data_IF_458189020015
#
_entry.id   IF_458189020015
#
_cell.length_a   1.000
_cell.length_b   1.000
_cell.length_c   1.000
_cell.angle_alpha   90.00
_cell.angle_beta   90.00
_cell.angle_gamma   90.00
#
_symmetry.space_group_name_H-M   'P 1'
#
loop_
_entity.id
_entity.type
_entity.pdbx_description
1 polymer ?
#
# COMPACT_ATOMS: atom_id res chain seq x y z
N UNK A 1 -2.82 -16.14 -15.25
CA UNK A 1 -1.16 -16.60 -15.28
C UNK A 1 -0.66 -15.48 -16.35
N UNK A 2 0.46 -14.43 -15.49
CA UNK A 2 1.21 -13.80 -15.93
C UNK A 2 2.49 -14.19 -16.01
N UNK A 3 3.14 -14.41 -17.13
CA UNK A 3 4.04 -15.24 -17.36
C UNK A 3 5.76 -14.36 -16.26
N UNK A 4 5.88 -15.60 -15.67
CA UNK A 4 6.98 -15.44 -14.21
C UNK A 4 8.40 -14.66 -14.94
N UNK A 5 8.34 -14.49 -16.41
CA UNK A 5 9.66 -14.42 -17.08
C UNK A 5 10.31 -13.17 -17.46
N UNK A 6 9.88 -11.97 -17.16
CA UNK A 6 10.33 -11.02 -17.08
C UNK A 6 10.89 -10.16 -16.45
N UNK A 7 11.01 -10.27 -14.69
CA UNK A 7 11.54 -9.93 -13.86
C UNK A 7 13.20 -10.54 -13.92
N UNK A 8 14.24 -9.85 -13.99
CA UNK A 8 15.68 -10.43 -13.99
C UNK A 8 15.77 -11.19 -12.29
N UNK A 9 14.98 -10.02 -11.54
CA UNK A 9 15.69 -10.37 -9.85
C UNK A 9 14.75 -11.68 -9.38
N UNK A 10 15.50 -12.19 -8.63
CA UNK A 10 14.74 -13.50 -7.74
C UNK A 10 14.20 -12.88 -6.60
N UNK A 11 12.59 -13.43 -6.67
CA UNK A 11 11.76 -13.16 -5.80
C UNK A 11 11.03 -14.02 -5.07
N UNK A 12 10.75 -14.15 -3.77
CA UNK A 12 10.38 -14.91 -2.93
C UNK A 12 9.06 -14.24 -2.48
N UNK A 13 7.86 -14.91 -3.58
CA UNK A 13 6.39 -14.21 -3.18
C UNK A 13 5.39 -14.62 -2.11
N UNK A 14 6.31 -15.81 -1.63
CA UNK A 14 5.47 -15.94 -0.24
C UNK A 14 6.09 -15.28 0.68
N UNK A 15 6.89 -14.70 0.93
CA UNK A 15 7.55 -13.82 2.17
C UNK A 15 7.63 -12.32 1.52
N UNK A 16 7.56 -12.40 -0.12
CA UNK A 16 7.76 -10.84 -0.59
C UNK A 16 8.85 -10.54 -0.48
N UNK A 17 9.87 -11.64 -0.27
CA UNK A 17 11.51 -11.54 -0.47
C UNK A 17 12.09 -11.02 -1.40
N UNK A 18 12.69 -9.82 -2.21
CA UNK A 18 13.30 -9.44 -3.12
C UNK A 18 14.74 -9.53 -3.36
N UNK A 19 15.28 -10.68 -4.07
CA UNK A 19 17.39 -11.06 -3.63
C UNK A 19 17.61 -11.23 -2.33
N UNK A 20 16.45 -11.34 -1.92
CA UNK A 20 16.67 -12.16 -0.18
C UNK A 20 17.20 -11.16 0.79
N UNK A 21 17.09 -9.66 0.34
CA UNK A 21 17.26 -8.73 1.48
C UNK A 21 16.69 -7.91 1.13
N UNK A 22 15.50 -8.00 0.29
CA UNK A 22 14.66 -6.51 0.56
C UNK A 22 13.02 -7.07 0.73
N UNK A 23 12.63 -7.27 1.87
CA UNK A 23 11.39 -7.48 2.39
C UNK A 23 10.48 -6.58 2.29
N UNK A 24 9.61 -6.92 1.04
CA UNK A 24 8.44 -6.03 0.71
C UNK A 24 7.16 -5.56 2.23
N UNK A 25 6.95 -4.48 2.57
CA UNK A 25 6.46 -4.15 3.77
C UNK A 25 5.06 -3.98 3.39
N UNK A 26 3.68 -4.84 4.06
CA UNK A 26 2.48 -4.45 3.14
C UNK A 26 1.72 -4.38 4.67
N UNK A 27 0.08 -4.20 4.88
CA UNK A 27 -0.67 -4.15 5.34
C UNK A 27 -1.25 -5.34 5.65
N UNK A 28 -1.13 -6.62 5.14
CA UNK A 28 -1.40 -7.50 5.13
C UNK A 28 -0.42 -8.40 6.37
N UNK A 29 -0.63 -7.76 7.65
CA UNK A 29 -0.34 -9.10 8.68
C UNK A 29 -0.83 -10.23 8.40
N UNK A 30 -0.32 -11.55 8.52
CA UNK A 30 -0.67 -12.55 8.07
C UNK A 30 -2.24 -12.67 8.46
N UNK A 31 -3.44 -11.90 8.69
CA UNK A 31 -4.71 -12.17 8.98
C UNK A 31 -5.16 -12.96 7.94
N UNK A 32 -5.56 -14.26 7.82
CA UNK A 32 -6.13 -15.40 7.26
C UNK A 32 -8.09 -14.82 7.49
N UNK A 33 -7.99 -13.77 8.29
CA UNK A 33 -9.53 -13.23 8.09
C UNK A 33 -9.62 -12.24 7.27
N UNK A 34 -10.82 -12.31 6.59
CA UNK A 34 -11.13 -11.28 5.66
C UNK A 34 -11.96 -10.21 6.11
N UNK A 35 -11.87 -9.00 5.76
CA UNK A 35 -12.34 -7.95 6.17
C UNK A 35 -13.69 -7.97 5.06
N UNK A 36 -14.93 -8.24 5.30
CA UNK A 36 -15.95 -8.43 5.00
C UNK A 36 -17.17 -7.07 4.87
N UNK A 37 -17.50 -7.23 3.89
CA UNK A 37 -18.97 -6.11 3.46
C UNK A 37 -19.62 -6.69 3.01
N UNK A 38 -20.91 -6.29 3.59
CA UNK A 38 -22.27 -6.33 3.10
C UNK A 38 -22.60 -6.13 1.70
N UNK A 39 -23.53 -6.74 0.99
CA UNK A 39 -24.09 -6.46 -0.73
C UNK A 39 -25.16 -7.39 -0.74
N UNK A 40 -25.64 -6.28 -1.63
CA UNK A 40 -27.69 -6.78 -2.43
C UNK A 40 -26.79 -7.80 -3.27
N UNK A 41 -28.10 -8.82 -3.45
CA UNK A 41 -28.35 -9.80 -3.74
C UNK A 41 -29.85 -10.10 -4.03
N UNK A 42 -29.72 -10.66 -5.55
CA UNK A 42 -31.05 -10.81 -5.52
C UNK A 42 -31.41 -12.63 -6.68
N UNK A 43 -32.28 -13.22 -6.56
CA UNK A 43 -32.25 -13.93 -7.15
C UNK A 43 -33.13 -14.06 -8.31
N UNK A 44 -32.53 -14.90 -9.60
CA UNK A 44 -32.95 -14.53 -10.97
C UNK A 44 -33.07 -16.08 -11.84
N UNK A 45 -34.10 -15.98 -13.06
CA UNK A 45 -33.70 -17.22 -13.34
C UNK A 45 -32.53 -17.18 -14.08
N UNK A 46 -32.28 -18.58 -14.18
CA UNK A 46 -30.70 -19.13 -15.02
C UNK A 46 -30.97 -18.52 -16.80
N UNK A 47 -32.35 -18.52 -17.20
CA UNK A 47 -32.22 -17.75 -18.75
C UNK A 47 -31.83 -16.26 -18.42
N UNK A 48 -31.96 -15.42 -17.56
CA UNK A 48 -31.95 -14.20 -17.35
C UNK A 48 -29.92 -13.50 -17.54
N UNK A 49 -29.86 -14.36 -16.59
CA UNK A 49 -27.86 -14.58 -16.39
C UNK A 49 -27.35 -13.66 -17.16
N UNK A 50 -27.29 -13.76 -18.85
CA UNK A 50 -26.87 -12.50 -19.54
C UNK A 50 -26.99 -11.16 -19.55
N UNK A 51 -28.35 -11.09 -19.22
CA UNK A 51 -29.38 -9.76 -19.34
C UNK A 51 -28.66 -9.02 -18.05
N UNK A 52 -28.56 -10.03 -16.70
CA UNK A 52 -28.06 -9.15 -15.76
C UNK A 52 -26.61 -8.62 -15.72
N UNK A 53 -25.28 -9.92 -16.55
CA UNK A 53 -24.27 -9.50 -16.50
C UNK A 53 -23.94 -7.95 -17.41
N UNK A 54 -25.13 -7.67 -18.50
CA UNK A 54 -25.06 -7.00 -19.48
C UNK A 54 -25.44 -5.76 -18.47
N UNK A 55 -26.31 -5.55 -17.45
CA UNK A 55 -26.96 -4.61 -16.72
C UNK A 55 -25.69 -4.05 -15.71
N UNK A 56 -24.62 -5.20 -15.08
CA UNK A 56 -23.96 -4.39 -14.51
C UNK A 56 -22.87 -4.09 -15.08
N UNK A 57 -22.60 -4.30 -16.29
CA UNK A 57 -21.16 -3.60 -16.84
C UNK A 57 -21.70 -2.17 -17.06
N UNK A 58 -23.44 -2.31 -17.31
CA UNK A 58 -23.52 -0.66 -17.95
C UNK A 58 -24.04 0.03 -16.85
N UNK A 59 -24.67 -0.16 -15.87
CA UNK A 59 -24.82 0.75 -14.94
C UNK A 59 -24.60 0.59 -13.47
N UNK A 60 -23.92 -0.17 -12.89
CA UNK A 60 -23.21 -0.65 -11.76
C UNK A 60 -21.95 -1.05 -11.37
N UNK A 61 -21.05 -1.55 -12.28
CA UNK A 61 -19.42 -1.93 -12.36
C UNK A 61 -18.91 -0.34 -12.00
N UNK A 62 -19.03 0.75 -12.53
CA UNK A 62 -18.37 2.05 -12.90
C UNK A 62 -18.58 2.75 -11.87
N UNK A 63 -19.80 2.58 -11.10
CA UNK A 63 -20.26 3.36 -10.04
C UNK A 63 -19.92 2.98 -8.53
N UNK A 64 -19.76 1.72 -8.33
CA UNK A 64 -19.59 1.30 -7.27
C UNK A 64 -18.67 0.89 -6.62
N UNK A 65 -17.70 1.68 -5.60
CA UNK A 65 -16.49 1.91 -4.73
C UNK A 65 -16.04 0.69 -4.98
N UNK A 66 -16.31 -0.59 -4.89
CA UNK A 66 -15.94 -1.80 -4.43
C UNK A 66 -15.50 -2.40 -6.10
N UNK A 67 -14.59 -2.86 -5.77
CA UNK A 67 -14.30 -3.51 -7.07
C UNK A 67 -15.06 -5.41 -6.82
N UNK A 68 -15.28 -6.19 -7.71
CA UNK A 68 -15.62 -7.52 -7.14
C UNK A 68 -14.89 -8.35 -8.40
N UNK A 69 -13.43 -8.04 -8.84
CA UNK A 69 -13.03 -9.00 -9.64
C UNK A 69 -12.88 -10.16 -9.09
N UNK A 70 -12.22 -10.59 -7.62
CA UNK A 70 -12.29 -11.85 -6.97
C UNK A 70 -13.35 -12.29 -6.58
N UNK A 71 -14.68 -12.20 -6.73
CA UNK A 71 -16.27 -12.81 -6.68
C UNK A 71 -16.55 -13.16 -7.97
N UNK A 72 -17.11 -14.50 -7.69
CA UNK A 72 -18.04 -14.98 -8.81
C UNK A 72 -19.45 -14.09 -8.65
N UNK A 73 -19.74 -13.32 -9.02
CA UNK A 73 -20.69 -12.31 -8.65
C UNK A 73 -22.36 -13.29 -8.88
N UNK A 74 -22.36 -14.64 -9.79
CA UNK A 74 -23.24 -15.24 -9.85
C UNK A 74 -22.78 -16.69 -9.22
N UNK A 75 -24.03 -17.16 -8.58
CA UNK A 75 -24.03 -18.56 -7.93
C UNK A 75 -24.93 -18.96 -8.08
N UNK A 76 -25.48 -20.39 -7.91
CA UNK A 76 -26.73 -21.15 -7.90
C UNK A 76 -27.63 -20.98 -6.87
N UNK A 77 -28.10 -20.68 -6.51
CA UNK A 77 -29.55 -20.35 -5.49
C UNK A 77 -30.06 -21.94 -5.03
N UNK A 78 -30.67 -22.45 -3.73
CA UNK A 78 -31.36 -23.36 -3.53
C UNK A 78 -32.49 -24.15 -4.28
N UNK A 79 -33.05 -22.98 -4.81
CA UNK A 79 -34.37 -23.30 -5.40
C UNK A 79 -33.90 -23.51 -7.00
N UNK A 80 -34.09 -24.69 -7.54
CA UNK A 80 -33.85 -25.22 -9.04
C UNK A 80 -34.31 -23.73 -10.04
N UNK A 81 -33.74 -23.90 -11.09
CA UNK A 81 -33.89 -23.23 -12.30
C UNK A 81 -33.47 -21.55 -11.58
N UNK A 82 -32.77 -21.29 -10.32
CA UNK A 82 -32.69 -19.86 -10.09
C UNK A 82 -31.03 -19.47 -9.69
N UNK A 83 -30.34 -18.46 -10.05
CA UNK A 83 -29.58 -17.97 -9.80
C UNK A 83 -29.44 -17.20 -8.42
N UNK A 84 -28.43 -16.80 -7.56
CA UNK A 84 -28.50 -15.59 -6.59
C UNK A 84 -27.17 -14.65 -6.68
N UNK A 85 -27.68 -13.53 -7.49
CA UNK A 85 -26.49 -12.89 -7.42
C UNK A 85 -26.25 -11.43 -7.18
N UNK A 86 -25.04 -10.80 -7.20
CA UNK A 86 -24.41 -9.77 -6.39
C UNK A 86 -24.77 -8.65 -7.25
N UNK A 87 -25.25 -7.96 -7.14
CA UNK A 87 -26.14 -6.48 -7.51
C UNK A 87 -24.79 -5.41 -6.91
N UNK A 88 -24.88 -4.84 -6.07
CA UNK A 88 -23.78 -3.87 -5.65
C UNK A 88 -23.33 -3.98 -4.29
N UNK A 89 -22.67 -3.55 -3.77
CA UNK A 89 -22.17 -3.37 -2.29
C UNK A 89 -22.69 -2.38 -1.48
N UNK A 90 -23.26 -2.36 -0.44
CA UNK A 90 -23.78 -1.41 0.45
C UNK A 90 -23.13 -0.47 0.24
N UNK A 91 -22.10 -0.27 0.42
CA UNK A 91 -21.22 1.04 -0.14
C UNK A 91 -21.65 2.38 -0.81
N UNK A 92 -22.11 1.42 -1.54
CA UNK A 92 -23.09 2.26 -3.18
C UNK A 92 -24.23 2.75 -2.76
N UNK A 93 -24.89 1.86 -2.15
CA UNK A 93 -26.62 2.06 -2.30
C UNK A 93 -26.55 1.44 -0.61
N UNK A 94 -27.19 2.16 0.29
CA UNK A 94 -27.39 1.96 2.09
C UNK A 94 -28.71 1.45 1.55
N UNK A 95 -29.48 2.14 1.24
CA UNK A 95 -31.45 2.03 1.25
C UNK A 95 -31.73 1.41 0.80
N UNK A 96 -32.74 0.31 1.17
CA UNK A 96 -33.42 -0.86 0.25
C UNK A 96 -33.95 0.48 -0.76
N UNK A 97 -35.07 1.57 -0.58
CA UNK A 97 -35.80 2.40 -1.36
C UNK A 97 -35.08 2.41 -2.67
N UNK A 98 -33.76 3.04 -2.62
CA UNK A 98 -32.58 3.70 -3.26
C UNK A 98 -32.29 2.27 -4.33
N UNK A 99 -32.24 1.13 -3.95
CA UNK A 99 -31.86 -0.15 -4.31
C UNK A 99 -33.14 -0.47 -5.10
N UNK A 100 -34.28 -0.54 -4.86
CA UNK A 100 -35.61 -0.83 -5.50
C UNK A 100 -35.42 0.16 -6.65
N UNK A 101 -35.50 1.22 -6.86
CA UNK A 101 -35.26 2.68 -7.76
C UNK A 101 -34.07 2.09 -8.88
N UNK A 102 -32.98 1.14 -8.51
CA UNK A 102 -32.12 0.73 -9.50
C UNK A 102 -32.53 -0.21 -9.77
N UNK A 103 -33.11 -1.30 -9.19
CA UNK A 103 -33.79 -2.03 -9.67
C UNK A 103 -35.01 -2.26 -10.90
N UNK A 104 -35.64 -1.33 -10.36
CA UNK A 104 -36.65 -1.31 -11.97
C UNK A 104 -35.92 -0.67 -12.97
N UNK A 105 -34.74 -0.03 -12.96
CA UNK A 105 -34.12 0.09 -14.80
C UNK A 105 -33.24 -1.87 -14.77
N UNK A 106 -34.00 -2.31 -14.34
CA UNK A 106 -33.30 -4.06 -14.63
C UNK A 106 -34.23 -4.57 -15.79
N UNK A 107 -33.03 -5.04 -17.15
CA UNK A 107 -34.18 -5.51 -17.47
C UNK A 107 -34.38 -6.94 -17.93
N UNK A 108 -34.62 -7.27 -16.40
CA UNK A 108 -34.99 -8.40 -16.07
C UNK A 108 -35.89 -9.20 -14.67
N UNK A 109 -36.25 -9.56 -14.51
CA UNK A 109 -37.67 -10.16 -13.32
C UNK A 109 -36.43 -11.07 -12.32
N UNK A 110 -36.73 -10.65 -11.08
CA UNK A 110 -35.63 -10.93 -10.00
C UNK A 110 -36.82 -10.92 -8.81
N UNK A 111 -36.53 -11.74 -7.55
CA UNK A 111 -36.89 -11.75 -6.84
C UNK A 111 -36.22 -12.00 -5.50
N UNK A 112 -36.92 -11.73 -4.02
CA UNK A 112 -36.04 -12.27 -2.60
C UNK A 112 -34.64 -11.17 -2.73
N UNK A 113 -35.13 -10.00 -2.46
CA UNK A 113 -33.65 -8.88 -2.89
C UNK A 113 -33.32 -9.44 -0.93
N UNK A 114 -31.87 -9.19 -1.12
CA UNK A 114 -31.59 -9.58 0.77
C UNK A 114 -30.43 -8.53 0.20
N UNK A 115 -30.10 -8.05 1.91
CA UNK A 115 -29.04 -7.24 2.33
C UNK A 115 -28.05 -8.25 3.20
N UNK A 116 -28.29 -9.53 3.66
CA UNK A 116 -27.88 -10.30 4.39
C UNK A 116 -26.38 -10.79 3.83
N UNK A 117 -26.03 -11.26 2.45
CA UNK A 117 -25.00 -11.70 2.24
C UNK A 117 -23.19 -11.08 2.52
N UNK A 118 -22.55 -11.50 2.94
CA UNK A 118 -21.14 -11.06 3.19
C UNK A 118 -20.52 -11.67 1.77
N UNK A 119 -19.32 -10.81 1.67
CA UNK A 119 -18.13 -11.35 0.71
C UNK A 119 -16.45 -10.26 1.47
N UNK A 120 -15.59 -10.89 1.06
CA UNK A 120 -14.73 -10.46 1.22
C UNK A 120 -13.88 -9.30 0.51
N UNK A 121 -13.87 -7.93 1.22
CA UNK A 121 -13.55 -6.51 0.12
C UNK A 121 -12.66 -7.32 -0.72
N UNK A 122 -11.44 -7.64 -0.13
CA UNK A 122 -10.38 -8.38 -1.05
C UNK A 122 -10.15 -9.45 -1.24
N UNK A 123 -9.77 -9.59 -2.24
CA UNK A 123 -8.97 -10.96 -3.01
C UNK A 123 -8.39 -11.67 -1.83
N UNK A 124 -8.30 -12.95 -1.72
CA UNK A 124 -7.36 -13.41 -0.46
C UNK A 124 -5.57 -13.88 -0.89
N UNK A 125 -4.99 -13.67 -0.35
CA UNK A 125 -3.54 -14.31 -0.83
C UNK A 125 -2.79 -15.32 -0.79
N UNK A 126 -3.77 -16.39 -0.89
CA UNK A 126 -3.13 -18.05 -1.16
C UNK A 126 -4.34 -18.56 -1.85
N UNK A 127 -4.35 -19.17 -2.46
CA UNK A 127 -5.44 -20.48 -3.36
C UNK A 127 -6.14 -21.12 -2.07
N UNK A 128 -5.38 -21.47 -0.59
CA UNK A 128 -6.21 -22.27 -0.04
C UNK A 128 -7.38 -21.28 0.95
N UNK A 129 -6.39 -20.20 1.53
CA UNK A 129 -7.39 -19.07 1.89
C UNK A 129 -9.40 -19.01 0.32
N UNK A 130 -8.44 -19.02 -0.46
CA UNK A 130 -9.28 -18.82 -1.36
C UNK A 130 -10.29 -19.58 -1.77
N UNK A 131 -10.02 -20.80 -1.67
CA UNK A 131 -11.23 -22.37 -1.20
C UNK A 131 -11.94 -22.03 -0.03
N UNK A 132 -11.09 -21.71 1.31
CA UNK A 132 -11.88 -21.35 2.55
C UNK A 132 -12.71 -20.75 2.40
N UNK A 133 -12.56 -19.18 2.37
CA UNK A 133 -12.98 -18.16 1.96
C UNK A 133 -14.64 -18.49 0.76
N UNK A 134 -14.82 -19.38 -0.07
CA UNK A 134 -15.40 -19.39 -1.14
C UNK A 134 -16.62 -20.28 -0.01
N UNK A 135 -16.08 -21.69 0.62
CA UNK A 135 -17.37 -22.06 1.69
C UNK A 135 -17.69 -21.60 2.08
N UNK A 136 -16.90 -20.31 2.91
CA UNK A 136 -17.59 -19.69 4.33
C UNK A 136 -18.71 -18.54 3.91
N UNK A 137 -18.44 -18.15 2.97
CA UNK A 137 -18.39 -16.23 2.95
C UNK A 137 -19.63 -16.54 1.05
N UNK A 138 -18.34 -16.58 0.57
CA UNK A 138 -19.22 -16.44 -1.15
C UNK A 138 -18.07 -17.34 -1.83
N UNK A 139 -18.88 -17.95 -3.40
CA UNK A 139 -17.83 -18.36 -4.39
C UNK A 139 -16.83 -17.60 -4.79
N UNK A 140 -15.44 -17.45 -4.53
CA UNK A 140 -14.11 -16.51 -4.99
C UNK A 140 -13.89 -17.36 -6.31
N UNK A 141 -12.98 -15.90 -7.39
CA UNK A 141 -12.43 -17.00 -8.45
C UNK A 141 -10.86 -16.09 -7.93
N UNK A 142 -10.13 -17.86 -8.09
CA UNK A 142 -8.62 -17.40 -8.20
C UNK A 142 -7.83 -17.20 -9.01
N UNK A 143 -6.72 -16.17 -9.09
CA UNK A 143 -6.71 -15.47 -10.37
C UNK A 143 -4.92 -15.52 -10.23
N UNK A 144 -4.92 -16.00 -8.90
CA UNK A 144 -3.29 -15.53 -8.30
C UNK A 144 -3.09 -14.67 -7.63
N UNK A 145 -2.27 -14.57 -6.91
CA UNK A 145 -2.17 -13.39 -5.98
C UNK A 145 -1.86 -12.09 -6.39
N UNK A 146 -2.57 -11.08 -6.43
CA UNK A 146 -2.18 -9.78 -6.90
C UNK A 146 -1.17 -9.46 -6.67
N UNK A 147 -0.83 -9.29 -5.48
CA UNK A 147 1.36 -8.81 -5.23
C UNK A 147 2.16 -9.32 -5.78
N UNK A 148 1.64 -11.03 -6.38
CA UNK A 148 2.74 -11.54 -7.34
C UNK A 148 2.96 -10.57 -8.46
N UNK A 149 1.96 -10.16 -8.77
CA UNK A 149 2.05 -9.20 -10.23
C UNK A 149 2.91 -7.68 -9.86
N UNK A 150 2.47 -6.98 -8.37
CA UNK A 150 3.18 -6.00 -7.73
C UNK A 150 4.57 -6.19 -7.72
N UNK A 151 5.41 -7.66 -7.41
CA UNK A 151 6.31 -7.81 -6.93
C UNK A 151 7.29 -7.99 -8.48
N UNK A 152 6.41 -8.43 -9.33
CA UNK A 152 6.83 -8.41 -10.47
C UNK A 152 7.50 -7.02 -11.55
N UNK A 153 6.27 -6.07 -11.13
CA UNK A 153 6.45 -4.56 -11.89
C UNK A 153 7.68 -4.00 -11.23
N UNK A 154 8.03 -4.23 -10.17
CA UNK A 154 9.28 -3.48 -9.47
C UNK A 154 10.71 -3.27 -10.08
N UNK A 155 10.93 -2.42 -10.26
CA UNK A 155 12.65 -2.05 -10.95
C UNK A 155 13.52 -1.74 -9.98
N UNK A 156 14.79 -2.22 -9.24
CA UNK A 156 14.91 -1.68 -8.37
C UNK A 156 17.40 -1.66 -8.90
N UNK A 157 17.61 -0.78 -8.65
CA UNK A 157 18.85 -0.52 -8.94
C UNK A 157 19.77 -1.03 -7.92
N UNK A 158 19.83 -2.40 -7.62
CA UNK A 158 20.45 -3.09 -6.02
C UNK A 158 21.92 -1.90 -6.19
N UNK A 159 22.99 -1.95 -6.69
CA UNK A 159 24.05 -1.24 -6.75
C UNK A 159 23.78 -0.02 -6.21
N UNK A 160 23.07 0.62 -6.82
CA UNK A 160 22.32 1.83 -6.06
C UNK A 160 21.90 1.96 -4.79
N UNK A 161 20.79 1.39 -4.53
CA UNK A 161 20.35 0.97 -3.20
C UNK A 161 21.45 0.73 -2.38
N UNK A 162 22.17 -0.45 -1.99
CA UNK A 162 23.24 -0.67 -1.40
C UNK A 162 24.28 0.28 -0.86
N UNK A 163 24.62 1.09 -2.29
CA UNK A 163 25.50 2.36 -2.25
C UNK A 163 25.02 3.32 -1.28
N UNK A 164 23.00 3.78 -1.29
CA UNK A 164 22.80 4.32 0.12
C UNK A 164 22.55 4.02 1.13
N UNK A 165 22.30 2.58 1.36
CA UNK A 165 22.22 1.95 2.38
C UNK A 165 23.60 2.02 3.49
N UNK A 166 24.73 1.98 2.65
CA UNK A 166 25.89 1.77 3.26
C UNK A 166 26.23 3.21 4.13
N UNK A 167 26.28 4.35 2.60
CA UNK A 167 26.35 5.93 3.26
C UNK A 167 25.33 6.28 4.56
N UNK A 168 24.23 5.64 4.72
CA UNK A 168 23.37 6.24 5.20
C UNK A 168 23.73 5.42 7.13
N UNK A 169 23.97 4.31 7.18
CA UNK A 169 24.37 3.44 8.01
C UNK A 169 26.27 4.07 8.21
N UNK A 170 26.77 4.46 7.93
CA UNK A 170 27.92 5.06 7.81
C UNK A 170 27.66 6.81 8.46
N UNK A 171 26.74 7.11 8.24
CA UNK A 171 26.67 8.82 8.50
C UNK A 171 26.42 8.42 9.99
N UNK A 172 24.93 7.68 10.41
CA UNK A 172 24.33 7.22 11.31
C UNK A 172 25.46 6.85 12.55
N UNK A 173 26.55 5.71 12.25
CA UNK A 173 27.15 5.41 13.05
C UNK A 173 28.47 6.25 13.37
N UNK A 174 29.18 7.53 12.62
CA UNK A 174 29.99 8.37 13.27
C UNK A 174 29.16 10.07 13.92
N UNK A 175 27.67 10.00 14.05
CA UNK A 175 27.03 10.47 15.14
C UNK A 175 27.21 10.12 16.44
N UNK A 176 27.25 8.98 16.47
CA UNK A 176 27.56 7.99 18.11
C UNK A 176 28.72 8.82 18.49
N UNK A 177 28.27 9.69 19.96
CA UNK A 177 28.99 10.07 20.50
C UNK A 177 29.10 11.80 20.21
N UNK A 178 28.44 12.57 18.88
CA UNK A 178 27.95 14.21 18.80
C UNK A 178 27.72 14.41 20.14
N UNK A 179 28.21 15.70 20.36
CA UNK A 179 27.27 16.64 21.87
C UNK A 179 26.06 17.37 21.55
N UNK A 180 25.90 17.18 19.85
CA UNK A 180 25.10 18.30 19.38
C UNK A 180 23.72 17.14 19.32
N UNK A 181 23.04 16.94 20.60
CA UNK A 181 21.44 16.87 20.56
C UNK A 181 20.68 15.81 19.58
N UNK A 182 21.25 15.48 18.37
CA UNK A 182 20.14 14.54 17.63
C UNK A 182 20.82 13.07 17.81
N UNK A 183 19.35 12.04 17.56
CA UNK A 183 19.81 11.29 17.35
C UNK A 183 20.57 9.83 16.38
N UNK A 184 21.58 9.61 16.44
CA UNK A 184 22.07 8.51 15.22
C UNK A 184 21.18 7.97 14.04
N UNK A 185 19.83 8.85 13.51
CA UNK A 185 19.09 8.84 12.40
C UNK A 185 19.28 9.51 11.34
N UNK A 186 19.51 8.44 10.22
CA UNK A 186 20.18 9.70 9.07
C UNK A 186 19.02 8.70 8.01
N UNK A 187 18.71 10.14 7.28
CA UNK A 187 17.40 9.65 5.98
C UNK A 187 18.20 10.37 4.82
N UNK A 188 18.70 9.75 3.58
CA UNK A 188 18.91 10.11 2.01
C UNK A 188 17.21 10.03 1.56
N UNK A 189 17.24 11.19 0.50
CA UNK A 189 16.19 11.64 -0.31
C UNK A 189 16.92 11.44 -1.67
N UNK A 190 16.33 10.50 -2.67
CA UNK A 190 16.77 10.26 -4.10
C UNK A 190 16.03 11.28 -4.88
N UNK A 191 16.26 12.14 -6.15
CA UNK A 191 15.32 12.65 -6.71
C UNK A 191 15.43 11.57 -8.19
N UNK A 192 14.56 11.19 -8.49
CA UNK A 192 14.60 10.39 -9.73
C UNK A 192 14.84 10.28 -10.81
N UNK A 193 14.71 11.77 -11.53
CA UNK A 193 15.20 12.06 -12.39
C UNK A 193 16.97 12.51 -12.56
N UNK A 194 17.10 12.67 -11.63
CA UNK A 194 18.68 13.39 -11.44
C UNK A 194 19.60 12.38 -10.65
N UNK A 195 19.11 11.44 -9.85
CA UNK A 195 20.06 10.56 -8.82
C UNK A 195 20.88 11.34 -8.12
N UNK A 196 20.11 12.81 -8.50
CA UNK A 196 20.80 13.61 -6.94
C UNK A 196 20.51 13.12 -5.55
N UNK A 197 21.30 12.91 -4.54
CA UNK A 197 21.17 12.41 -3.55
C UNK A 197 21.31 13.83 -1.78
N UNK A 198 20.39 13.94 -1.12
CA UNK A 198 19.65 14.53 0.15
C UNK A 198 19.92 13.74 1.34
N UNK A 199 21.05 14.07 2.09
CA UNK A 199 21.12 13.55 3.05
C UNK A 199 20.88 14.16 4.31
N UNK A 200 20.02 13.57 4.95
CA UNK A 200 19.37 14.82 5.92
C UNK A 200 19.47 14.20 7.63
N UNK A 201 19.47 14.40 8.58
CA UNK A 201 19.88 13.85 9.98
C UNK A 201 18.99 14.27 11.06
N UNK A 202 18.70 13.76 11.83
CA UNK A 202 17.87 14.12 13.23
C UNK A 202 19.29 15.01 13.92
N UNK A 203 17.94 16.28 14.16
CA UNK A 203 18.50 17.61 15.27
C UNK A 203 17.85 17.92 15.74
N UNK A 204 16.87 16.69 16.99
CA UNK A 204 16.16 17.23 17.55
C UNK A 204 16.68 17.40 18.76
N UNK A 205 15.70 18.81 19.41
CA UNK A 205 16.66 19.78 20.66
C UNK A 205 15.33 19.49 21.64
N UNK A 206 15.76 20.19 23.07
CA UNK A 206 14.77 20.62 23.99
C UNK A 206 13.93 21.65 23.36
N UNK A 207 14.21 22.09 22.03
CA UNK A 207 13.31 23.27 21.91
C UNK A 207 12.75 22.86 20.64
N UNK A 208 13.08 21.65 19.68
CA UNK A 208 12.87 21.24 18.29
C UNK A 208 12.15 19.72 18.57
N UNK A 209 11.75 18.51 19.72
CA UNK A 209 11.64 17.57 19.45
C UNK A 209 11.27 16.41 17.83
N UNK A 210 10.66 17.77 17.48
CA UNK A 210 9.92 17.22 16.10
C UNK A 210 11.30 17.02 14.63
N UNK A 211 12.12 17.74 15.08
CA UNK A 211 13.51 17.68 13.78
C UNK A 211 13.84 16.46 13.99
N UNK A 212 13.10 15.27 13.44
CA UNK A 212 13.40 13.86 12.77
C UNK A 212 13.81 14.04 11.34
N UNK A 213 15.13 12.98 11.07
CA UNK A 213 15.61 13.14 9.75
C UNK A 213 15.13 12.87 8.62
N UNK A 214 13.66 12.43 8.84
CA UNK A 214 12.80 12.82 7.31
C UNK A 214 12.14 14.55 7.27
N UNK A 215 11.77 14.67 8.62
CA UNK A 215 11.09 15.96 8.52
C UNK A 215 11.83 17.24 8.03
N UNK A 216 13.66 17.04 8.63
CA UNK A 216 14.35 18.10 8.49
C UNK A 216 14.91 17.47 6.12
N UNK A 217 15.13 16.36 6.42
CA UNK A 217 14.81 16.34 4.59
C UNK A 217 14.05 16.54 3.76
N UNK A 218 12.37 16.70 4.10
CA UNK A 218 11.54 17.13 3.23
C UNK A 218 12.19 18.53 3.41
N UNK A 219 12.36 19.42 4.17
CA UNK A 219 12.16 20.52 4.38
C UNK A 219 13.17 20.95 3.83
N UNK A 220 14.65 20.30 3.23
CA UNK A 220 15.79 20.74 2.77
C UNK A 220 15.39 20.94 1.09
N UNK A 221 14.80 19.73 0.62
CA UNK A 221 14.00 19.53 -0.49
C UNK A 221 13.09 20.92 -0.77
N UNK A 222 12.62 21.09 -0.20
CA UNK A 222 11.26 22.23 -0.49
C UNK A 222 12.35 23.31 -0.44
N UNK A 223 13.47 23.71 0.28
CA UNK A 223 14.17 25.32 0.82
C UNK A 223 15.15 25.12 -0.62
N UNK A 224 15.57 23.86 -1.52
CA UNK A 224 16.29 23.87 -2.26
C UNK A 224 15.00 24.25 -3.68
N UNK A 225 14.21 23.47 -4.21
CA UNK A 225 12.98 24.01 -4.56
C UNK A 225 13.07 25.46 -5.10
N UNK A 226 12.95 26.24 -3.42
CA UNK A 226 12.58 27.91 -3.22
C UNK A 226 13.60 28.15 -4.07
N UNK A 227 15.03 28.20 -3.59
CA UNK A 227 15.82 29.14 -4.39
C UNK A 227 16.37 28.67 -5.98
N UNK A 228 15.87 27.23 -6.12
CA UNK A 228 15.91 26.93 -7.89
C UNK A 228 14.50 27.78 -8.33
N UNK A 229 13.90 28.36 -7.91
CA UNK A 229 12.82 28.86 -8.72
C UNK A 229 12.86 30.77 -8.33
N UNK A 230 13.80 30.59 -7.31
CA UNK A 230 14.44 32.39 -7.56
C UNK A 230 15.27 32.61 -8.83
N UNK A 231 16.00 31.69 -8.93
CA UNK A 231 17.35 31.85 -10.20
C UNK A 231 16.78 32.00 -11.88
N UNK A 232 17.48 33.00 -11.98
CA UNK A 232 16.91 33.16 -13.74
C UNK A 232 16.99 31.98 -14.62
N UNK A 233 17.22 30.68 -14.28
CA UNK A 233 17.16 29.96 -15.32
C UNK A 233 16.36 28.80 -14.73
N UNK A 234 15.38 29.23 -13.58
CA UNK A 234 14.80 28.24 -13.08
C UNK A 234 13.45 27.36 -13.95
N UNK A 235 13.49 28.22 -15.44
CA UNK A 235 12.18 27.68 -16.43
C UNK A 235 13.06 26.91 -17.45
N UNK A 236 14.55 26.33 -17.53
CA UNK A 236 15.58 25.12 -18.20
C UNK A 236 15.80 23.41 -17.71
N UNK A 237 15.09 23.85 -16.27
CA UNK A 237 15.24 22.80 -15.66
C UNK A 237 14.00 21.54 -15.47
N UNK A 238 14.14 20.70 -16.55
CA UNK A 238 12.73 19.53 -15.86
C UNK A 238 12.83 19.19 -14.30
N UNK A 239 13.14 19.45 -13.42
CA UNK A 239 13.15 19.44 -12.01
C UNK A 239 11.57 18.78 -11.28
N UNK A 240 11.30 17.59 -10.56
CA UNK A 240 10.59 17.06 -9.67
C UNK A 240 9.76 18.16 -9.20
N UNK A 241 8.17 18.02 -9.14
CA UNK A 241 8.02 18.40 -8.06
C UNK A 241 8.04 18.63 -6.56
N UNK A 242 8.87 18.79 -5.93
CA UNK A 242 8.88 18.60 -4.41
C UNK A 242 9.93 17.45 -4.36
N UNK A 243 9.14 16.52 -3.06
CA UNK A 243 9.52 15.30 -3.34
C UNK A 243 8.85 13.83 -4.31
N UNK A 244 8.22 14.72 -4.94
CA UNK A 244 7.05 13.48 -5.87
C UNK A 244 8.09 12.62 -6.84
N UNK A 245 7.52 11.24 -6.27
CA UNK A 245 7.96 9.82 -6.80
C UNK A 245 9.62 9.65 -6.05
N UNK A 246 10.23 10.54 -5.12
CA UNK A 246 11.62 10.14 -4.98
C UNK A 246 11.53 8.55 -3.76
N UNK A 247 12.84 8.30 -4.14
CA UNK A 247 13.45 7.01 -3.92
C UNK A 247 13.83 7.61 -1.97
N UNK A 248 13.58 7.27 -0.78
CA UNK A 248 13.63 7.46 0.50
C UNK A 248 14.41 6.53 1.29
N UNK A 249 15.67 6.59 2.11
CA UNK A 249 16.46 5.89 2.39
C UNK A 249 16.21 6.24 4.11
N UNK A 250 15.80 5.23 4.80
CA UNK A 250 16.44 5.48 5.97
C UNK A 250 16.67 4.27 6.80
N UNK A 251 17.43 4.86 8.26
CA UNK A 251 18.13 4.33 8.88
C UNK A 251 17.07 3.24 9.91
N UNK A 252 16.11 3.40 10.30
CA UNK A 252 15.32 3.42 11.36
C UNK A 252 13.80 3.50 10.40
N UNK A 253 12.73 2.80 10.92
CA UNK A 253 11.56 2.65 10.70
C UNK A 253 10.74 4.12 11.31
N UNK A 254 9.91 4.99 10.15
CA UNK A 254 9.67 5.78 10.39
C UNK A 254 8.46 5.84 11.44
N UNK A 255 8.36 7.33 12.53
CA UNK A 255 7.04 7.24 13.24
C UNK A 255 5.83 7.49 12.64
N UNK A 256 5.02 8.23 13.06
CA UNK A 256 3.14 8.19 12.92
C UNK A 256 3.71 10.08 11.68
N UNK A 257 4.36 10.76 12.56
CA UNK A 257 4.76 11.83 12.21
C UNK A 257 5.17 11.79 10.88
N UNK A 258 6.31 10.88 10.64
CA UNK A 258 7.45 11.14 9.44
C UNK A 258 6.68 10.36 8.74
N UNK A 259 5.98 9.10 8.63
CA UNK A 259 5.23 8.25 8.12
C UNK A 259 4.33 9.06 6.86
N UNK A 260 3.37 9.66 7.99
CA UNK A 260 2.40 10.54 7.25
C UNK A 260 3.14 11.64 6.11
N UNK A 261 4.18 12.41 6.36
CA UNK A 261 4.64 13.34 6.43
C UNK A 261 5.06 12.58 4.62
N UNK A 262 5.54 11.47 4.32
CA UNK A 262 6.01 11.16 3.38
C UNK A 262 4.95 10.59 2.80
N UNK A 263 3.66 10.83 2.77
CA UNK A 263 2.20 10.31 2.13
C UNK A 263 2.12 11.91 1.60
N UNK A 264 2.09 12.44 2.44
CA UNK A 264 2.03 14.14 1.84
C UNK A 264 2.66 14.90 0.84
N UNK A 265 3.75 14.18 1.31
CA UNK A 265 5.12 14.58 0.21
C UNK A 265 5.21 13.52 -1.25
N UNK A 266 4.11 12.61 -1.33
CA UNK A 266 4.11 12.04 -2.98
C UNK A 266 5.08 11.09 -3.12
N UNK A 267 6.20 10.47 -2.35
CA UNK A 267 7.27 9.70 -2.52
C UNK A 267 6.94 8.73 -3.35
N UNK A 268 7.35 8.00 -4.09
CA UNK A 268 7.20 6.63 -4.15
C UNK A 268 7.93 5.46 -3.71
N UNK A 269 8.55 5.39 -2.37
CA UNK A 269 9.52 4.25 -1.99
C UNK A 269 9.97 4.77 -0.99
N UNK A 270 10.09 4.12 0.41
CA UNK A 270 10.68 3.95 0.98
C UNK A 270 11.17 2.84 1.80
N UNK A 271 12.73 2.83 1.56
CA UNK A 271 13.88 1.31 2.28
C UNK A 271 14.08 2.17 3.31
N UNK A 272 13.92 1.48 4.81
CA UNK A 272 14.69 1.30 5.72
C UNK A 272 15.47 0.21 6.33
N UNK A 273 16.29 0.22 7.31
CA UNK A 273 17.12 -0.73 8.06
C UNK A 273 16.89 -0.94 8.76
N UNK A 274 16.57 -0.93 9.98
CA UNK A 274 16.13 -1.03 11.29
C UNK A 274 14.63 -0.89 11.66
N UNK A 275 13.51 -1.92 12.02
CA UNK A 275 12.47 -2.09 12.03
C UNK A 275 12.04 -1.20 13.72
N UNK A 276 11.58 0.17 14.01
CA UNK A 276 10.79 0.54 15.64
C UNK A 276 9.75 -0.63 15.85
N UNK A 277 9.46 -1.63 16.84
CA UNK A 277 9.01 -2.28 17.30
C UNK A 277 7.92 -1.30 18.43
N UNK A 278 7.96 -0.21 18.66
CA UNK A 278 6.72 0.72 19.91
C UNK A 278 6.52 1.72 18.68
N UNK A 279 7.13 2.58 18.24
CA UNK A 279 7.05 3.66 17.49
C UNK A 279 6.66 3.74 16.04
N UNK A 280 7.37 2.56 15.12
CA UNK A 280 7.28 2.46 13.53
C UNK A 280 5.80 2.14 13.25
N UNK A 281 5.71 2.95 12.27
CA UNK A 281 4.51 3.07 11.59
C UNK A 281 4.12 2.22 10.36
N UNK A 282 5.10 1.71 10.00
CA UNK A 282 5.55 1.11 8.40
C UNK A 282 4.99 -0.55 8.70
N UNK A 283 5.52 -0.95 9.27
CA UNK A 283 5.81 -2.52 9.55
C UNK A 283 4.54 -2.88 10.33
N UNK A 284 3.82 -3.91 9.69
CA UNK A 284 2.19 -4.16 10.57
C UNK A 284 2.44 -5.12 12.10
N UNK A 285 3.79 -5.13 12.21
CA UNK A 285 3.86 -6.06 13.49
C UNK A 285 4.78 -4.35 14.20
N UNK A 286 4.93 -3.31 13.78
CA UNK A 286 5.22 -2.13 14.76
C UNK A 286 4.44 -0.95 15.17
N UNK A 287 4.92 -0.44 16.28
CA UNK A 287 3.56 0.29 16.92
C UNK A 287 2.12 -0.27 17.16
N UNK A 288 1.04 0.75 16.77
CA UNK A 288 -0.06 0.67 16.92
C UNK A 288 -1.03 -0.41 15.46
N UNK A 289 0.72 -1.05 14.42
CA UNK A 289 0.13 -1.96 13.20
C UNK A 289 -0.50 -0.52 12.05
N UNK A 290 -0.85 0.73 12.26
CA UNK A 290 -1.23 1.64 11.70
C UNK A 290 -1.15 1.38 9.67
N UNK A 291 0.29 0.99 9.11
CA UNK A 291 0.56 0.43 8.03
C UNK A 291 0.38 1.57 6.93
N UNK A 292 0.71 2.83 7.57
CA UNK A 292 0.36 4.42 7.12
C UNK A 292 0.77 4.22 5.45
N UNK A 293 1.53 3.94 4.88
CA UNK A 293 2.00 3.62 2.97
C UNK A 293 1.14 2.97 2.54
N UNK A 294 -0.25 2.56 3.32
CA UNK A 294 -1.08 1.17 2.53
C UNK A 294 -2.26 1.45 3.57
N UNK A 295 -2.78 2.21 4.33
CA UNK A 295 -3.97 2.79 4.91
C UNK A 295 -5.08 2.74 3.68
N UNK A 296 -6.24 1.78 3.96
CA UNK A 296 -7.09 2.63 3.06
C UNK A 296 -8.15 3.60 2.84
N UNK A 297 -8.35 4.30 4.68
CA UNK A 297 -8.60 5.65 4.07
C UNK A 297 -7.73 6.57 3.51
N UNK A 298 -6.68 6.26 3.84
CA UNK A 298 -5.60 7.15 2.83
C UNK A 298 -5.88 7.63 1.08
N UNK A 299 -6.13 8.58 0.69
CA UNK A 299 -6.42 8.88 -1.19
C UNK A 299 -4.69 8.44 -1.61
N UNK A 300 -4.17 8.45 -1.07
CA UNK A 300 -2.11 8.06 -1.42
C UNK A 300 -1.77 7.22 -1.12
N UNK A 301 -0.69 6.34 -1.41
CA UNK A 301 0.18 5.13 -1.50
C UNK A 301 1.22 5.40 -1.55
N UNK A 302 2.37 4.52 -0.73
CA UNK A 302 3.80 4.37 -1.45
C UNK A 302 4.66 3.48 -0.78
N UNK A 303 6.03 2.25 -1.60
CA UNK A 303 6.19 1.25 -1.78
C UNK A 303 7.13 1.41 -0.49
N UNK A 304 7.33 0.53 0.08
CA UNK A 304 7.82 0.05 1.24
C UNK A 304 8.52 -1.30 1.53
N UNK A 305 9.63 -1.08 1.72
CA UNK A 305 11.14 -2.25 2.00
C UNK A 305 11.45 -1.94 3.28
N UNK A 306 11.55 -3.35 3.65
CA UNK A 306 12.99 -3.40 4.68
C UNK A 306 13.88 -4.26 4.33
N UNK A 307 14.95 -3.90 4.57
CA UNK A 307 16.52 -4.51 4.24
C UNK A 307 16.62 -5.57 5.25
N UNK A 308 16.86 -6.74 5.14
CA UNK A 308 17.19 -7.76 5.84
C UNK A 308 18.19 -8.09 5.77
N UNK A 309 19.27 -7.62 5.57
CA UNK A 309 20.84 -8.00 5.25
C UNK A 309 21.56 -7.27 6.72
N UNK A 310 22.76 -7.68 7.35
CA UNK A 310 23.27 -7.19 8.49
C UNK A 310 24.55 -6.61 7.92
N UNK A 311 24.70 -6.40 6.82
CA UNK A 311 25.70 -5.45 5.78
C UNK A 311 25.75 -4.10 6.11
N UNK A 312 24.71 -3.73 6.98
CA UNK A 312 24.56 -2.40 6.88
C UNK A 312 24.40 -1.69 8.53
N UNK A 313 25.28 -1.89 9.34
CA UNK A 313 24.73 -2.20 10.89
C UNK A 313 24.45 -0.76 11.36
N UNK A 314 23.42 -0.31 12.13
CA UNK A 314 22.85 0.82 12.58
C UNK A 314 23.27 0.99 13.86
N UNK A 315 22.91 2.03 14.77
CA UNK A 315 23.06 2.62 15.69
C UNK A 315 21.92 2.18 17.12
N UNK A 316 21.97 1.44 17.93
CA UNK A 316 20.46 0.83 18.88
C UNK A 316 20.24 2.02 19.03
N UNK A 317 19.17 2.74 19.14
CA UNK A 317 17.83 3.80 20.12
C UNK A 317 16.92 2.98 20.77
N UNK A 318 16.43 3.58 21.61
CA UNK A 318 14.96 2.72 22.44
C UNK A 318 14.26 3.00 21.82
N UNK A 319 13.89 2.03 21.97
CA UNK A 319 12.53 1.45 21.13
C UNK A 319 11.14 2.52 21.41
N UNK A 320 11.32 3.16 22.44
CA UNK A 320 9.89 4.39 22.40
C UNK A 320 10.53 5.57 22.16
N UNK A 321 11.35 5.30 21.30
CA UNK A 321 11.91 6.97 20.61
C UNK A 321 11.03 7.06 19.46
N UNK A 322 10.58 7.57 19.21
CA UNK A 322 9.79 8.43 17.66
C UNK A 322 11.14 8.98 16.94
N UNK A 323 11.06 8.58 15.26
CA UNK A 323 12.11 8.64 14.54
C UNK A 323 11.89 9.20 13.45
#
# INVERSE_FOLDING_TARGET
MVKKKLNPLHIDYRRGIIENCLQQVTNNAGTDDPHLINVWTVDISCQNSRQFVEFIRMKVQDEDPTTFQHIKRIKKSKAEGFLTVIVCSTLMIDNEAEFLTLMECAPFSFHSTSRSSVVPAVGPSTKDLSLKWSNIYWPLVWRGNPNDQVLNDYVFDLPFIKRILSEISKQARNRIGERSGGLPVVSAFVNPKTKEVFYSSDARSSTSPLDHSIMRGITSVATLELERKSSPNARLQDETYLCLNFDVYTTHEPCSMCAMALIHSRIKRCIFLKRMENTGCLDCGSGDSYCMHSHRSLNSKYEVFRWLGEDYPVPQIDSNICC
#
